data_IF_891788258528
#
_entry.id   IF_891788258528
#
_cell.length_a   1.000
_cell.length_b   1.000
_cell.length_c   1.000
_cell.angle_alpha   90.00
_cell.angle_beta   90.00
_cell.angle_gamma   90.00
#
_symmetry.space_group_name_H-M   'P 1'
#
loop_
_entity.id
_entity.type
_entity.pdbx_description
1 polymer ?
#
# COMPACT_ATOMS: atom_id res chain seq x y z
N UNK A 1 65.55 32.89 11.37
CA UNK A 1 63.67 33.20 12.42
C UNK A 1 63.56 32.39 11.29
N UNK A 2 63.47 31.35 11.98
CA UNK A 2 62.09 30.48 10.90
C UNK A 2 60.60 30.88 10.26
N UNK A 3 60.17 30.40 9.21
CA UNK A 3 58.88 30.31 9.37
C UNK A 3 58.54 29.36 8.97
N UNK A 4 57.53 28.09 9.39
CA UNK A 4 57.58 26.73 8.93
C UNK A 4 55.94 26.94 7.79
N UNK A 5 56.21 25.91 7.38
CA UNK A 5 55.09 25.33 6.20
C UNK A 5 54.08 25.10 7.01
N UNK A 6 52.88 25.70 5.94
CA UNK A 6 50.89 25.27 6.33
C UNK A 6 50.91 25.11 4.75
N UNK A 7 50.59 23.64 4.39
CA UNK A 7 49.79 23.10 3.61
C UNK A 7 48.57 23.14 4.03
N UNK A 8 47.77 23.79 3.62
CA UNK A 8 46.47 23.82 3.54
C UNK A 8 45.49 22.70 2.88
N UNK A 9 45.40 21.78 3.48
CA UNK A 9 44.15 20.65 2.90
C UNK A 9 43.13 21.19 2.77
N UNK A 10 42.80 21.15 1.25
CA UNK A 10 41.52 21.32 1.02
C UNK A 10 40.52 20.51 1.78
N UNK A 11 39.78 20.22 3.48
CA UNK A 11 38.83 19.16 3.46
C UNK A 11 37.89 19.47 1.96
N UNK A 12 37.52 18.48 1.28
CA UNK A 12 36.58 18.06 0.41
C UNK A 12 35.67 17.53 1.54
N UNK A 13 34.60 17.75 2.00
CA UNK A 13 33.60 17.62 2.95
C UNK A 13 32.39 16.90 1.69
N UNK A 14 32.54 15.93 2.06
CA UNK A 14 31.72 14.74 0.87
C UNK A 14 30.14 14.84 1.83
N UNK A 15 29.22 16.26 1.23
CA UNK A 15 28.11 15.89 1.86
C UNK A 15 27.15 15.17 1.46
N UNK A 16 27.49 13.60 1.67
CA UNK A 16 26.49 12.45 1.34
C UNK A 16 25.23 13.06 1.80
N UNK A 17 24.71 13.57 0.74
CA UNK A 17 23.36 13.81 1.09
C UNK A 17 22.38 12.33 1.44
N UNK A 18 21.97 12.30 2.54
CA UNK A 18 21.21 10.99 2.69
C UNK A 18 19.78 11.39 1.69
N UNK A 19 19.89 11.16 0.49
CA UNK A 19 18.92 10.16 -0.42
C UNK A 19 19.12 9.28 -0.08
N UNK A 20 18.50 8.54 1.20
CA UNK A 20 18.64 7.05 1.56
C UNK A 20 17.68 6.69 0.40
N UNK A 21 18.21 5.59 -0.36
CA UNK A 21 16.75 5.30 -1.39
C UNK A 21 15.74 5.10 -1.19
N UNK A 22 14.65 5.67 -0.94
CA UNK A 22 13.23 6.19 -0.75
C UNK A 22 13.34 5.33 -1.99
N UNK A 23 13.44 4.24 -2.24
CA UNK A 23 12.59 4.05 -3.59
C UNK A 23 11.23 4.25 -4.17
N UNK A 24 10.60 5.14 -4.99
CA UNK A 24 9.16 5.20 -4.82
C UNK A 24 8.64 3.91 -4.89
N UNK A 25 7.44 4.45 -3.61
CA UNK A 25 6.27 3.40 -3.34
C UNK A 25 5.98 2.83 -4.84
N UNK A 26 5.76 0.99 -5.36
CA UNK A 26 5.24 0.49 -6.33
C UNK A 26 3.72 1.24 -6.70
N UNK A 27 3.10 1.00 -5.63
CA UNK A 27 1.61 1.47 -5.73
C UNK A 27 1.36 2.66 -5.28
N UNK A 28 0.52 3.49 -5.47
CA UNK A 28 -0.38 4.31 -4.62
C UNK A 28 -2.05 4.23 -4.54
N UNK A 29 -2.61 5.00 -3.79
CA UNK A 29 -3.67 4.51 -3.52
C UNK A 29 -4.52 5.65 -4.69
N UNK A 30 -5.56 4.27 -4.62
CA UNK A 30 -6.59 4.13 -6.25
C UNK A 30 -6.07 3.67 -7.81
N UNK A 31 -4.87 2.67 -6.77
CA UNK A 31 -4.32 2.58 -8.20
C UNK A 31 -4.81 0.84 -8.20
N UNK A 32 -5.53 0.71 -9.82
CA UNK A 32 -5.92 -0.75 -9.60
C UNK A 32 -4.81 -1.83 -10.21
N UNK A 33 -5.35 -3.18 -9.46
CA UNK A 33 -4.61 -4.14 -9.16
C UNK A 33 -5.25 -5.41 -9.15
N UNK A 34 -4.52 -6.34 -9.71
CA UNK A 34 -4.54 -7.93 -9.55
C UNK A 34 -3.72 -8.69 -8.63
N UNK A 35 -4.10 -9.31 -7.66
CA UNK A 35 -3.30 -10.29 -7.00
C UNK A 35 -3.05 -11.59 -7.82
N UNK A 36 -1.22 -11.76 -7.90
CA UNK A 36 -0.90 -12.57 -8.52
C UNK A 36 -1.06 -14.46 -7.90
N UNK A 37 -1.38 -15.35 -8.51
CA UNK A 37 -1.63 -16.62 -7.99
C UNK A 37 0.49 -16.65 -6.91
N UNK A 38 0.25 -17.51 -5.99
CA UNK A 38 1.84 -17.91 -5.12
C UNK A 38 2.25 -18.30 -5.70
N UNK A 39 3.64 -18.44 -5.77
CA UNK A 39 4.55 -19.32 -7.09
C UNK A 39 4.60 -20.49 -6.80
N UNK A 40 4.13 -21.62 -6.14
CA UNK A 40 3.27 -22.78 -5.61
C UNK A 40 2.24 -23.04 -6.11
N UNK A 41 1.39 -21.91 -6.77
CA UNK A 41 0.08 -21.71 -7.05
C UNK A 41 -1.21 -22.03 -6.40
N UNK A 42 -0.57 -21.63 -5.05
CA UNK A 42 -1.39 -21.18 -3.84
C UNK A 42 -2.06 -20.21 -3.76
N UNK A 43 -2.89 -19.81 -2.89
CA UNK A 43 -3.19 -18.26 -2.83
C UNK A 43 -4.32 -18.31 -3.41
N UNK A 44 -5.25 -17.14 -3.79
CA UNK A 44 -6.48 -16.41 -4.13
C UNK A 44 -5.93 -15.57 -5.17
N UNK A 45 -6.83 -16.28 -6.71
CA UNK A 45 -6.83 -15.74 -7.55
C UNK A 45 -7.98 -14.79 -7.61
N UNK A 46 -8.38 -13.68 -7.74
CA UNK A 46 -9.56 -13.17 -8.01
C UNK A 46 -10.02 -12.67 -9.48
N UNK A 47 -11.05 -12.96 -9.74
CA UNK A 47 -11.30 -12.34 -11.59
C UNK A 47 -11.56 -10.59 -11.09
N UNK A 48 -11.64 -9.98 -10.45
CA UNK A 48 -11.86 -9.11 -9.82
C UNK A 48 -10.46 -7.97 -10.21
N UNK A 49 -10.78 -6.91 -10.58
CA UNK A 49 -9.69 -5.61 -10.34
C UNK A 49 -10.00 -4.70 -9.09
N UNK A 50 -8.89 -5.10 -8.12
CA UNK A 50 -9.27 -4.43 -7.21
C UNK A 50 -8.18 -2.91 -7.02
N UNK A 51 -8.99 -1.86 -6.13
CA UNK A 51 -8.18 -0.64 -5.49
C UNK A 51 -7.36 -0.95 -4.75
N UNK A 52 -6.24 -0.49 -5.20
CA UNK A 52 -5.65 -0.13 -3.85
C UNK A 52 -5.90 1.00 -2.78
N UNK A 53 -6.37 0.85 -1.61
CA UNK A 53 -7.17 1.29 -0.72
C UNK A 53 -6.19 1.93 0.12
N UNK A 54 -5.17 1.53 0.38
CA UNK A 54 -4.51 1.70 1.31
C UNK A 54 -2.80 1.42 1.50
N UNK A 55 -2.02 2.19 1.27
CA UNK A 55 0.08 1.42 1.11
C UNK A 55 0.52 1.74 2.51
N UNK A 56 1.60 1.32 2.36
CA UNK A 56 2.63 1.31 3.68
C UNK A 56 2.76 2.35 4.73
N UNK A 57 2.19 2.23 5.93
CA UNK A 57 1.74 2.76 6.68
C UNK A 57 0.91 3.67 7.09
N UNK A 58 -0.02 3.45 6.15
CA UNK A 58 -1.71 4.10 6.18
C UNK A 58 -2.49 3.48 7.35
N UNK A 59 -3.03 4.07 7.92
CA UNK A 59 -4.13 3.65 9.33
C UNK A 59 -5.37 3.71 8.58
N UNK A 60 -6.13 2.41 8.70
CA UNK A 60 -7.64 1.93 8.38
C UNK A 60 -7.90 1.86 9.79
N UNK A 61 -8.86 2.50 9.90
CA UNK A 61 -10.22 2.45 10.34
C UNK A 61 -11.67 2.32 9.29
N UNK A 62 -12.52 1.74 10.36
CA UNK A 62 -14.10 1.65 9.61
C UNK A 62 -14.72 1.52 10.72
N UNK A 63 -16.22 2.97 10.73
CA UNK A 63 -16.91 3.26 11.54
C UNK A 63 -18.20 3.17 11.05
N UNK A 64 -18.93 2.93 11.46
CA UNK A 64 -20.54 3.44 10.66
C UNK A 64 -20.60 2.88 9.26
N UNK A 65 -20.00 1.50 8.53
CA UNK A 65 -20.02 1.63 7.32
C UNK A 65 -19.44 2.54 6.43
N UNK A 66 -18.58 3.16 7.31
CA UNK A 66 -17.14 4.16 6.23
C UNK A 66 -15.88 3.79 6.52
N UNK A 67 -15.43 3.89 5.26
CA UNK A 67 -13.93 3.45 5.63
C UNK A 67 -13.21 4.78 5.63
N UNK A 68 -11.93 4.96 6.22
CA UNK A 68 -10.98 6.12 6.58
C UNK A 68 -9.96 5.16 6.33
N UNK A 69 -8.85 6.09 5.50
CA UNK A 69 -7.46 5.96 5.45
C UNK A 69 -6.75 7.40 6.22
N UNK A 70 -6.08 7.24 7.18
CA UNK A 70 -5.99 8.53 8.04
C UNK A 70 -6.94 9.46 8.07
N UNK A 71 -7.58 8.79 8.85
CA UNK A 71 -8.82 9.95 8.75
C UNK A 71 -9.13 10.36 7.62
N UNK A 72 -9.11 10.56 6.74
CA UNK A 72 -9.84 10.42 5.23
C UNK A 72 -10.66 9.49 4.99
N UNK A 73 -11.72 10.06 4.45
CA UNK A 73 -13.04 9.19 4.26
C UNK A 73 -12.62 8.79 2.63
N UNK A 74 -13.37 7.36 2.30
CA UNK A 74 -13.11 6.37 1.14
C UNK A 74 -14.17 6.27 0.45
N UNK A 75 -14.90 6.80 -0.48
CA UNK A 75 -15.40 6.59 -0.75
C UNK A 75 -15.36 5.32 -2.49
N UNK A 76 -16.82 4.86 -2.80
CA UNK A 76 -16.67 4.28 -3.35
C UNK A 76 -17.24 2.27 -3.59
N UNK A 77 -17.39 2.24 -2.11
CA UNK A 77 -17.37 1.03 -2.14
C UNK A 77 -18.88 1.06 -1.03
N UNK A 78 -19.74 -0.29 -1.33
CA UNK A 78 -21.03 -0.44 -1.09
C UNK A 78 -21.07 -0.32 1.06
N UNK A 79 -22.21 0.11 1.32
CA UNK A 79 -22.42 -0.29 2.99
C UNK A 79 -22.43 -1.51 2.98
N UNK A 80 -23.00 -2.49 2.61
CA UNK A 80 -22.66 -3.77 3.12
C UNK A 80 -21.70 -4.68 2.48
N UNK A 81 -20.58 -4.02 1.85
CA UNK A 81 -19.55 -5.03 1.67
C UNK A 81 -19.00 -3.71 2.81
N UNK A 82 -18.81 -2.55 3.06
CA UNK A 82 -18.35 -1.91 4.54
C UNK A 82 -18.54 -2.19 5.94
N UNK A 83 -19.81 -2.97 5.89
CA UNK A 83 -19.88 -3.85 6.81
C UNK A 83 -19.68 -5.04 7.11
N UNK A 84 -18.95 -5.80 6.04
CA UNK A 84 -18.04 -7.05 5.98
C UNK A 84 -16.53 -7.08 6.48
N UNK A 85 -16.35 -5.64 5.53
CA UNK A 85 -14.80 -5.56 5.92
C UNK A 85 -14.61 -5.12 7.71
N UNK A 86 -15.62 -4.68 8.47
CA UNK A 86 -15.33 -3.89 9.20
C UNK A 86 -15.76 -5.53 10.23
N UNK A 87 -16.08 -6.17 9.71
CA UNK A 87 -16.71 -7.63 10.91
C UNK A 87 -15.50 -8.43 10.72
N UNK A 88 -14.53 -8.19 9.84
CA UNK A 88 -12.81 -9.17 9.62
C UNK A 88 -12.17 -8.55 9.49
N UNK A 89 -11.53 -8.16 11.18
CA UNK A 89 -10.62 -7.45 11.51
C UNK A 89 -8.88 -8.03 11.04
N UNK A 90 -9.28 -9.40 10.93
CA UNK A 90 -8.13 -10.76 10.91
C UNK A 90 -7.66 -10.62 9.33
N UNK A 91 -8.47 -9.81 7.99
CA UNK A 91 -8.34 -9.46 6.64
C UNK A 91 -8.01 -7.73 6.51
N UNK A 92 -8.52 -6.88 7.79
CA UNK A 92 -8.21 -5.99 7.91
C UNK A 92 -7.45 -5.02 8.39
N UNK A 93 -5.92 -4.92 8.40
CA UNK A 93 -5.06 -4.47 9.08
C UNK A 93 -5.36 -2.70 9.72
N UNK A 94 -5.18 -2.68 11.15
CA UNK A 94 -5.28 -1.31 10.92
C UNK A 94 -4.45 -0.17 10.93
N UNK A 95 -3.08 -0.73 10.66
CA UNK A 95 -1.97 -0.11 9.75
C UNK A 95 -1.08 -0.84 8.94
N UNK A 96 -1.24 -0.69 7.60
CA UNK A 96 -0.47 -1.17 6.18
C UNK A 96 1.21 -1.58 6.95
N UNK A 97 1.53 -2.70 7.02
CA UNK A 97 2.82 -3.10 6.94
C UNK A 97 3.46 -2.21 5.75
N UNK A 98 5.44 -2.33 6.17
CA UNK A 98 6.39 -2.42 5.23
C UNK A 98 5.81 -2.75 3.99
N UNK A 99 6.25 -2.61 2.63
CA UNK A 99 6.32 -3.58 1.56
C UNK A 99 4.87 -4.00 1.11
N UNK A 100 3.79 -3.87 2.05
CA UNK A 100 2.16 -4.53 1.95
C UNK A 100 1.36 -3.35 1.16
N UNK A 101 0.18 -3.43 0.38
CA UNK A 101 -0.77 -2.89 0.23
C UNK A 101 -1.88 -3.41 0.90
N UNK A 102 -3.11 -2.52 1.03
CA UNK A 102 -4.10 -3.30 1.48
C UNK A 102 -5.22 -3.12 0.19
N UNK A 103 -5.92 -4.21 -0.44
CA UNK A 103 -6.55 -3.88 -1.40
C UNK A 103 -8.05 -4.08 -1.60
N UNK A 104 -9.75 -3.64 -1.98
CA UNK A 104 -10.34 -4.27 -2.48
C UNK A 104 -11.06 -3.82 -3.54
N UNK A 105 -11.99 -4.83 -3.37
CA UNK A 105 -13.03 -4.68 -4.72
C UNK A 105 -14.30 -4.77 -4.54
N UNK A 106 -15.49 -4.41 -5.52
CA UNK A 106 -16.55 -5.29 -5.16
C UNK A 106 -17.01 -4.91 -6.74
N UNK A 107 -17.50 -6.25 -7.36
CA UNK A 107 -18.47 -5.87 -8.74
C UNK A 107 -20.05 -6.60 -8.43
N UNK A 108 -20.86 -5.53 -8.70
CA UNK A 108 -22.32 -6.36 -9.12
C UNK A 108 -22.68 -6.14 -9.94
N UNK A 109 -23.04 -8.00 -10.60
CA UNK A 109 -23.65 -7.62 -12.19
C UNK A 109 -25.27 -8.69 -11.53
N UNK A 110 -26.08 -7.87 -11.78
CA UNK A 110 -27.56 -8.43 -12.01
C UNK A 110 -27.62 -8.98 -10.20
N UNK A 111 -28.15 -10.27 -9.98
CA UNK A 111 -28.52 -10.54 -8.43
C UNK A 111 -26.96 -11.06 -7.84
N UNK A 112 -26.08 -11.32 -9.01
CA UNK A 112 -24.73 -11.39 -8.00
C UNK A 112 -23.69 -10.44 -7.66
N UNK A 113 -23.19 -10.95 -6.63
CA UNK A 113 -21.89 -9.73 -5.44
C UNK A 113 -20.48 -10.26 -5.52
N UNK A 114 -20.09 -10.42 -6.39
CA UNK A 114 -18.55 -10.55 -6.23
C UNK A 114 -17.26 -9.54 -5.47
N UNK A 115 -16.63 -9.83 -4.72
CA UNK A 115 -16.04 -9.18 -3.47
C UNK A 115 -14.88 -9.39 -3.17
N UNK A 116 -13.96 -8.78 -2.78
CA UNK A 116 -12.85 -9.36 -2.04
C UNK A 116 -12.36 -8.14 -1.59
N UNK A 117 -11.25 -8.56 -0.60
CA UNK A 117 -10.44 -7.63 0.26
C UNK A 117 -9.18 -7.91 0.88
N UNK A 118 -7.90 -7.76 1.32
CA UNK A 118 -6.73 -8.02 1.86
C UNK A 118 -5.84 -7.37 1.98
N UNK A 119 -4.70 -7.82 3.25
CA UNK A 119 -3.64 -7.47 2.38
C UNK A 119 -2.62 -8.25 1.65
N UNK A 120 -1.92 -7.60 0.91
CA UNK A 120 -1.11 -8.03 -0.10
C UNK A 120 0.44 -7.14 0.07
N UNK A 121 1.52 -8.29 -0.04
CA UNK A 121 3.01 -7.94 -0.30
C UNK A 121 3.06 -6.99 -1.67
N UNK A 122 3.43 -6.12 -1.81
CA UNK A 122 3.94 -5.53 -3.02
C UNK A 122 3.83 -6.07 -4.65
N UNK A 123 4.81 -7.09 -4.07
CA UNK A 123 5.77 -8.42 -5.28
C UNK A 123 4.49 -9.51 -5.55
N UNK A 124 2.84 -9.65 -4.95
CA UNK A 124 2.02 -10.06 -5.33
C UNK A 124 0.99 -9.30 -6.58
N UNK A 125 1.38 -8.13 -6.29
CA UNK A 125 0.07 -7.18 -6.83
C UNK A 125 0.77 -7.17 -8.39
N UNK A 126 0.37 -6.71 -9.64
CA UNK A 126 0.26 -6.18 -11.11
C UNK A 126 -0.84 -5.07 -11.26
N UNK A 127 -0.22 -4.08 -11.83
CA UNK A 127 -1.11 -3.00 -11.99
C UNK A 127 -2.21 -3.80 -13.26
N UNK A 128 -3.38 -3.84 -12.75
CA UNK A 128 -4.58 -3.66 -14.22
C UNK A 128 -4.34 -2.75 -14.88
N UNK A 129 -4.42 -2.89 -16.47
CA UNK A 129 -4.48 -1.97 -17.41
C UNK A 129 -6.10 -1.62 -17.99
#
# INVERSE_FOLDING_TARGET
MEAEMRVSAVSLAILASATLYAQPAPFQRGDLVRVKPAANGSGVTTPLVLRVVAVPGDRIRIDDATLYVNDVPVSGFSREFLTRVAQAPERTPQVVPAGHCFVMGEQRTNQDISEYWGQHAELRLERAR
#
